data_IF_281801638352
#
_entry.id   IF_281801638352
#
_cell.length_a   1.000
_cell.length_b   1.000
_cell.length_c   1.000
_cell.angle_alpha   90.00
_cell.angle_beta   90.00
_cell.angle_gamma   90.00
#
_symmetry.space_group_name_H-M   'P 1'
#
loop_
_entity.id
_entity.type
_entity.pdbx_description
1 polymer ?
#
# COMPACT_ATOMS: atom_id res chain seq x y z
N UNK A 1 -15.40 -14.66 -6.66
CA UNK A 1 -13.73 -13.48 -7.26
C UNK A 1 -13.73 -12.21 -7.11
N UNK A 2 -13.05 -11.78 -5.94
CA UNK A 2 -13.07 -10.68 -5.23
C UNK A 2 -11.90 -9.64 -5.68
N UNK A 3 -11.44 -8.72 -4.36
CA UNK A 3 -10.17 -7.42 -4.69
C UNK A 3 -9.32 -7.77 -3.90
N UNK A 4 -8.21 -8.02 -3.69
CA UNK A 4 -7.12 -8.15 -2.90
C UNK A 4 -6.65 -6.73 -3.20
N UNK A 5 -6.22 -6.23 -1.67
CA UNK A 5 -5.05 -5.40 -1.76
C UNK A 5 -3.93 -5.57 -1.29
N UNK A 6 -2.50 -5.56 -1.58
CA UNK A 6 -1.51 -5.82 -0.84
C UNK A 6 -0.60 -4.44 -0.43
N UNK A 7 -0.57 -4.14 0.77
CA UNK A 7 0.65 -2.77 1.00
C UNK A 7 2.13 -3.52 1.07
N UNK A 8 3.13 -3.00 0.23
CA UNK A 8 4.43 -3.41 0.30
C UNK A 8 5.21 -2.18 0.83
N UNK A 9 6.10 -2.78 2.06
CA UNK A 9 6.97 -2.11 2.62
C UNK A 9 8.29 -2.73 3.11
N UNK A 10 9.43 -1.62 2.90
CA UNK A 10 10.85 -2.27 3.02
C UNK A 10 11.02 -1.91 4.80
N UNK A 11 11.85 -2.43 5.33
CA UNK A 11 12.56 -2.11 6.59
C UNK A 11 13.98 -2.82 6.64
N UNK A 12 14.54 -1.72 7.09
CA UNK A 12 15.91 -2.13 7.32
C UNK A 12 16.65 -2.88 8.03
N UNK A 13 17.10 -4.19 8.45
CA UNK A 13 17.24 -5.07 9.41
C UNK A 13 18.39 -4.31 10.45
N UNK A 14 17.76 -4.28 11.70
CA UNK A 14 18.71 -3.98 13.10
C UNK A 14 19.66 -5.02 13.08
N UNK A 15 19.39 -6.17 12.83
CA UNK A 15 19.69 -7.41 13.00
C UNK A 15 21.28 -7.75 12.36
N UNK A 16 21.58 -6.78 11.33
CA UNK A 16 22.61 -7.22 10.96
C UNK A 16 23.27 -5.53 10.67
N UNK A 17 24.55 -5.83 10.92
CA UNK A 17 25.56 -4.29 10.66
C UNK A 17 25.30 -4.08 9.29
N UNK A 18 25.26 -4.41 8.27
CA UNK A 18 25.21 -4.08 6.80
C UNK A 18 23.76 -2.98 6.57
N UNK A 19 23.85 -2.47 6.36
CA UNK A 19 22.73 -0.92 6.06
C UNK A 19 22.11 -1.28 4.74
N UNK A 20 22.61 -2.17 3.98
CA UNK A 20 21.86 -2.98 2.62
C UNK A 20 20.35 -3.93 2.95
N UNK A 21 20.71 -4.88 4.02
CA UNK A 21 19.87 -5.50 4.53
C UNK A 21 19.01 -5.15 4.69
N UNK A 22 17.48 -5.30 4.06
CA UNK A 22 16.36 -5.29 4.50
C UNK A 22 15.32 -6.16 4.36
N UNK A 23 14.48 -6.38 4.93
CA UNK A 23 12.93 -6.69 5.16
C UNK A 23 12.25 -6.38 4.17
N UNK A 24 11.12 -7.23 3.05
CA UNK A 24 9.94 -6.83 2.69
C UNK A 24 9.16 -7.26 3.58
N UNK A 25 7.81 -6.76 4.09
CA UNK A 25 6.73 -7.25 4.22
C UNK A 25 5.52 -6.60 3.68
N UNK A 26 4.43 -7.69 3.28
CA UNK A 26 3.79 -7.71 2.60
C UNK A 26 2.27 -7.69 3.58
N UNK A 27 1.04 -6.59 3.17
CA UNK A 27 0.17 -6.56 4.32
C UNK A 27 -1.26 -6.92 3.16
N UNK A 28 -1.78 -7.83 3.35
CA UNK A 28 -2.92 -8.23 2.51
C UNK A 28 -4.67 -7.96 3.05
N UNK A 29 -5.06 -7.16 2.52
CA UNK A 29 -6.45 -6.59 2.82
C UNK A 29 -7.32 -7.30 1.86
N UNK A 30 -8.47 -7.51 3.05
CA UNK A 30 -9.46 -7.98 1.97
C UNK A 30 -11.07 -7.29 2.14
N UNK A 31 -11.75 -7.69 1.47
CA UNK A 31 -12.92 -6.17 1.31
C UNK A 31 -13.77 -6.21 2.57
N UNK A 32 -13.86 -7.54 3.11
CA UNK A 32 -14.48 -7.63 4.17
C UNK A 32 -13.41 -7.08 5.55
N UNK A 33 -12.61 -6.45 5.77
CA UNK A 33 -11.46 -5.45 6.44
C UNK A 33 -10.57 -6.50 6.90
N UNK A 34 -10.80 -8.24 6.64
CA UNK A 34 -10.06 -8.75 7.19
C UNK A 34 -8.47 -8.57 6.90
N UNK A 35 -7.47 -8.45 7.34
CA UNK A 35 -6.14 -9.24 6.73
C UNK A 35 -5.08 -9.61 7.21
N UNK A 36 -3.76 -9.97 7.25
CA UNK A 36 -2.86 -11.26 7.05
C UNK A 36 -1.86 -10.47 6.89
N UNK A 37 -0.15 -10.37 7.29
CA UNK A 37 0.72 -10.11 7.21
C UNK A 37 1.46 -11.53 6.37
N UNK A 38 2.50 -11.05 5.90
CA UNK A 38 3.44 -11.65 5.32
C UNK A 38 4.55 -11.15 5.50
N UNK A 39 5.58 -11.66 5.77
CA UNK A 39 7.57 -11.58 6.03
C UNK A 39 7.63 -12.30 4.55
N UNK A 40 8.44 -10.97 3.67
CA UNK A 40 9.14 -11.70 2.78
C UNK A 40 10.91 -11.76 3.21
N UNK A 41 11.21 -12.41 2.13
CA UNK A 41 13.08 -12.78 2.70
C UNK A 41 13.63 -11.48 3.16
N UNK A 42 14.53 -11.77 4.05
CA UNK A 42 15.64 -10.48 4.27
C UNK A 42 16.92 -10.46 3.55
N UNK A 43 17.07 -9.69 2.99
CA UNK A 43 18.25 -9.71 2.01
C UNK A 43 18.91 -8.70 1.55
N UNK A 44 19.85 -8.20 0.55
CA UNK A 44 20.76 -7.00 0.54
C UNK A 44 19.97 -6.04 -0.79
N UNK A 45 18.74 -5.81 -0.24
CA UNK A 45 17.56 -5.29 -1.42
C UNK A 45 18.21 -4.17 -1.84
N UNK A 46 18.60 -3.13 -1.57
CA UNK A 46 19.49 -2.06 -1.14
C UNK A 46 19.85 -1.41 -2.96
N UNK A 47 19.79 -0.88 -3.61
CA UNK A 47 19.91 -0.56 -4.73
C UNK A 47 20.57 0.53 -4.71
N UNK A 48 22.20 1.28 -5.08
CA UNK A 48 22.78 2.26 -4.95
C UNK A 48 22.58 3.34 -5.88
N UNK A 49 22.17 2.97 -6.81
CA UNK A 49 21.61 4.15 -8.21
C UNK A 49 20.86 5.15 -7.68
N UNK A 50 19.69 4.03 -7.32
CA UNK A 50 18.06 4.36 -6.91
C UNK A 50 18.15 4.92 -5.52
N UNK A 51 18.82 4.43 -4.59
CA UNK A 51 19.00 4.58 -3.08
C UNK A 51 17.45 3.81 -2.48
N UNK A 52 16.80 3.14 -3.37
CA UNK A 52 15.81 2.24 -2.59
C UNK A 52 15.92 1.09 -2.74
N UNK A 53 14.88 0.51 -1.79
CA UNK A 53 15.02 -1.18 -1.70
C UNK A 53 13.98 -1.66 -2.85
N UNK A 54 14.87 -2.49 -3.38
CA UNK A 54 13.79 -3.28 -4.28
C UNK A 54 14.43 -4.89 -4.35
N UNK A 55 13.09 -6.42 -4.56
CA UNK A 55 13.47 -7.39 -4.37
C UNK A 55 13.82 -7.65 -5.72
N UNK A 56 14.67 -8.91 -5.96
CA UNK A 56 14.87 -9.88 -7.32
C UNK A 56 13.57 -10.14 -7.40
N UNK A 57 13.43 -10.86 -9.01
CA UNK A 57 12.29 -11.43 -9.26
C UNK A 57 11.45 -12.75 -8.70
N UNK A 58 12.41 -13.66 -8.17
CA UNK A 58 12.53 -15.01 -6.87
C UNK A 58 11.50 -14.17 -6.06
N UNK A 59 12.55 -13.89 -4.96
CA UNK A 59 12.13 -12.74 -4.16
C UNK A 59 10.48 -11.99 -4.27
N UNK A 60 10.74 -11.50 -5.00
CA UNK A 60 8.86 -10.95 -5.45
C UNK A 60 8.09 -11.91 -5.71
N UNK A 61 8.34 -13.13 -6.14
CA UNK A 61 7.20 -14.30 -6.33
C UNK A 61 6.98 -14.99 -5.65
N UNK A 62 8.28 -15.43 -4.50
CA UNK A 62 7.58 -15.95 -3.24
C UNK A 62 6.70 -14.89 -2.54
N UNK A 63 6.71 -13.56 -2.61
CA UNK A 63 6.12 -12.91 -1.33
C UNK A 63 4.83 -12.64 -1.82
N UNK A 64 3.96 -13.04 -3.33
CA UNK A 64 2.93 -12.44 -3.84
C UNK A 64 2.30 -13.83 -4.05
N UNK A 65 3.04 -15.31 -4.09
CA UNK A 65 2.85 -16.52 -4.01
C UNK A 65 2.19 -16.89 -2.45
N UNK A 66 2.80 -16.49 -1.77
CA UNK A 66 2.20 -16.49 -0.06
C UNK A 66 0.63 -15.83 0.12
N UNK A 67 0.70 -14.48 -1.25
CA UNK A 67 -0.23 -13.79 -0.43
C UNK A 67 -1.52 -14.35 -1.20
N UNK A 68 -1.27 -14.75 -2.19
CA UNK A 68 -2.48 -15.21 -3.67
C UNK A 68 -2.90 -17.05 -3.26
N UNK A 69 -1.83 -17.88 -2.20
CA UNK A 69 -2.15 -18.81 -1.53
C UNK A 69 -3.03 -18.53 -0.20
N UNK A 70 -2.60 -17.67 0.71
CA UNK A 70 -3.54 -17.69 1.56
C UNK A 70 -4.85 -16.92 1.08
N UNK A 71 -5.08 -15.93 -0.05
CA UNK A 71 -6.53 -15.07 -0.03
C UNK A 71 -6.85 -16.55 -0.71
N UNK A 72 -6.56 -17.69 -1.90
CA UNK A 72 -6.76 -18.70 -2.33
C UNK A 72 -7.82 -19.28 -1.04
N UNK A 73 -7.05 -19.47 0.43
CA UNK A 73 -7.41 -20.28 1.37
C UNK A 73 -8.71 -20.01 2.42
N UNK A 74 -8.91 -18.85 2.13
CA UNK A 74 -9.93 -18.22 2.67
C UNK A 74 -11.13 -17.65 1.81
N UNK A 75 -11.22 -17.84 0.58
CA UNK A 75 -12.11 -17.64 -0.35
C UNK A 75 -12.26 -18.58 -1.58
N UNK A 76 -11.97 -20.05 -1.43
CA UNK A 76 -12.09 -21.13 -2.31
C UNK A 76 -12.22 -20.63 -3.74
N UNK A 77 -10.37 -19.65 -4.18
CA UNK A 77 -10.12 -19.28 -5.32
C UNK A 77 -9.65 -18.36 -4.98
N UNK A 78 -8.51 -18.04 -6.29
CA UNK A 78 -7.51 -16.75 -6.38
C UNK A 78 -8.27 -15.41 -6.68
N UNK A 79 -7.64 -14.11 -6.08
CA UNK A 79 -8.32 -13.26 -6.14
C UNK A 79 -8.53 -13.07 -8.06
N UNK A 80 -9.62 -12.71 -8.41
CA UNK A 80 -9.85 -11.98 -9.67
C UNK A 80 -9.24 -10.44 -9.88
N UNK A 81 -8.76 -9.59 -9.08
CA UNK A 81 -7.87 -8.15 -9.04
C UNK A 81 -7.20 -8.15 -7.42
N UNK A 82 -5.63 -8.07 -7.78
CA UNK A 82 -4.40 -7.93 -6.97
C UNK A 82 -3.88 -6.79 -7.12
N UNK A 83 -4.37 -6.08 -6.15
CA UNK A 83 -3.55 -4.38 -6.16
C UNK A 83 -2.13 -4.30 -5.47
N UNK A 84 -1.40 -4.50 -5.74
CA UNK A 84 0.15 -4.18 -4.95
C UNK A 84 0.23 -2.38 -4.63
N UNK A 85 0.42 -1.96 -3.49
CA UNK A 85 0.44 -0.74 -3.00
C UNK A 85 2.16 -0.57 -2.87
N UNK A 86 2.93 0.23 -3.44
CA UNK A 86 4.56 0.42 -3.06
C UNK A 86 4.34 1.58 -2.92
N UNK A 87 5.48 2.27 -2.10
CA UNK A 87 5.96 4.05 -2.00
C UNK A 87 6.70 4.35 -3.02
N UNK A 88 7.51 3.44 -3.68
CA UNK A 88 8.57 3.32 -4.35
C UNK A 88 8.30 2.53 -5.74
N UNK A 89 8.42 3.14 -6.64
CA UNK A 89 8.36 2.64 -8.35
C UNK A 89 9.11 1.23 -7.97
N UNK A 90 8.36 0.60 -8.80
CA UNK A 90 8.62 -1.14 -9.12
C UNK A 90 9.88 -1.10 -10.03
N UNK A 91 10.65 -2.09 -9.83
CA UNK A 91 11.66 -2.45 -11.28
C UNK A 91 10.46 -3.50 -11.91
N UNK A 92 11.56 -3.88 -13.30
CA UNK A 92 11.19 -4.88 -14.06
C UNK A 92 11.38 -5.96 -13.65
N UNK A 93 12.19 -6.27 -12.65
CA UNK A 93 12.53 -7.70 -11.95
C UNK A 93 11.09 -7.74 -10.85
N UNK A 94 11.08 -6.64 -10.39
CA UNK A 94 10.01 -7.17 -9.12
C UNK A 94 8.64 -7.15 -9.91
N UNK A 95 8.04 -6.66 -10.64
CA UNK A 95 6.64 -6.49 -11.48
C UNK A 95 6.63 -7.85 -12.75
N UNK A 96 8.17 -8.86 -12.69
CA UNK A 96 8.11 -9.72 -13.66
C UNK A 96 7.86 -10.48 -12.28
N UNK A 97 8.44 -10.85 -10.80
CA UNK A 97 8.14 -11.54 -10.15
C UNK A 97 6.57 -11.66 -9.46
N UNK A 98 5.94 -10.02 -9.52
CA UNK A 98 4.83 -10.44 -8.94
C UNK A 98 4.20 -10.58 -10.08
N UNK A 99 4.02 -10.22 -10.98
CA UNK A 99 3.01 -10.92 -12.68
C UNK A 99 3.08 -12.46 -12.67
N UNK A 100 4.07 -13.14 -12.09
CA UNK A 100 4.32 -14.36 -12.72
C UNK A 100 4.01 -15.57 -11.21
N UNK A 101 3.50 -15.00 -10.56
CA UNK A 101 2.93 -15.50 -9.21
C UNK A 101 1.48 -15.44 -8.89
N UNK A 102 0.77 -15.10 -10.41
CA UNK A 102 -0.49 -14.82 -10.16
C UNK A 102 -1.10 -16.30 -11.43
N UNK A 103 -1.93 -16.70 -11.73
CA UNK A 103 -2.23 -17.31 -12.62
C UNK A 103 -3.17 -16.12 -13.52
N UNK A 104 -3.42 -16.57 -14.75
CA UNK A 104 -4.09 -15.88 -16.15
C UNK A 104 -5.74 -15.25 -15.71
N UNK A 105 -6.38 -15.54 -14.85
CA UNK A 105 -7.76 -15.20 -14.10
C UNK A 105 -7.21 -14.22 -13.15
N UNK A 106 -6.13 -14.01 -12.60
CA UNK A 106 -5.83 -12.39 -11.42
C UNK A 106 -5.20 -11.57 -12.48
N UNK A 107 -6.09 -10.45 -12.42
CA UNK A 107 -5.44 -8.92 -12.96
C UNK A 107 -4.76 -8.60 -11.92
N UNK A 108 -3.17 -8.15 -12.58
CA UNK A 108 -2.22 -7.31 -11.58
C UNK A 108 -2.26 -6.53 -12.05
N UNK A 109 -2.31 -5.14 -10.58
CA UNK A 109 -1.89 -3.71 -10.95
C UNK A 109 -1.05 -3.35 -9.69
N UNK A 110 -0.12 -2.61 -10.30
CA UNK A 110 0.47 -1.77 -9.51
C UNK A 110 0.49 -0.12 -9.05
N UNK A 111 0.09 0.48 -8.34
CA UNK A 111 -0.46 1.61 -7.48
C UNK A 111 0.42 2.05 -6.46
N UNK A 112 1.37 3.19 -7.30
CA UNK A 112 2.29 3.85 -6.24
C UNK A 112 1.44 4.50 -5.67
N UNK A 113 1.55 4.79 -4.53
CA UNK A 113 1.16 5.75 -3.22
C UNK A 113 2.04 6.36 -2.66
N UNK A 114 2.39 7.33 -2.70
CA UNK A 114 3.36 8.39 -2.43
C UNK A 114 2.50 9.10 -1.81
N UNK A 115 3.57 10.26 -0.43
CA UNK A 115 3.66 11.56 -0.30
C UNK A 115 4.00 12.56 -1.82
N UNK A 116 2.96 13.29 -1.98
CA UNK A 116 3.52 14.42 -3.04
C UNK A 116 4.50 15.00 -2.61
N UNK A 117 5.41 15.16 -3.43
CA UNK A 117 6.89 16.05 -3.50
C UNK A 117 6.83 17.33 -3.42
N UNK A 118 5.66 17.65 -3.98
CA UNK A 118 5.00 19.29 -4.61
C UNK A 118 4.70 19.54 -3.16
N UNK A 119 4.54 20.87 -2.76
CA UNK A 119 3.56 21.35 -1.63
C UNK A 119 2.62 21.81 -2.25
N UNK A 120 2.01 21.21 -2.95
CA UNK A 120 0.93 21.90 -3.83
C UNK A 120 -0.56 21.98 -2.65
N UNK A 121 -0.99 23.47 -2.38
CA UNK A 121 -1.90 23.64 -1.89
C UNK A 121 -3.31 23.76 -2.86
N UNK A 122 -4.62 23.42 -2.58
CA UNK A 122 -5.84 23.64 -3.08
C UNK A 122 -6.56 24.35 -2.33
N UNK A 123 -6.89 26.21 -2.69
CA UNK A 123 -8.16 26.92 -2.13
C UNK A 123 -9.04 26.54 -2.50
N UNK A 124 -10.17 26.75 -1.36
CA UNK A 124 -11.76 27.44 -2.53
C UNK A 124 -11.89 28.39 -1.56
N UNK A 125 -13.01 29.35 -1.86
CA UNK A 125 -13.65 30.45 -1.12
C UNK A 125 -14.53 29.23 -0.20
N UNK A 126 -14.44 30.06 1.71
CA UNK A 126 -14.84 29.71 2.32
C UNK A 126 -14.01 29.60 3.84
N UNK A 127 -14.47 28.99 4.70
CA UNK A 127 -14.07 28.37 5.90
C UNK A 127 -13.30 27.60 5.95
N UNK A 128 -13.73 26.42 5.27
CA UNK A 128 -13.01 25.52 5.18
C UNK A 128 -12.00 25.17 3.69
N UNK A 129 -11.05 24.30 4.07
CA UNK A 129 -10.21 24.10 2.93
C UNK A 129 -10.78 23.39 1.49
N UNK A 130 -9.97 22.41 1.07
CA UNK A 130 -10.43 21.43 -0.13
C UNK A 130 -11.40 20.24 0.65
N UNK A 131 -12.06 20.48 -0.38
CA UNK A 131 -13.07 18.90 -0.03
C UNK A 131 -12.40 17.52 0.07
N UNK A 132 -12.33 16.66 0.98
CA UNK A 132 -11.76 15.12 1.17
C UNK A 132 -12.06 14.78 -0.17
N UNK A 133 -11.48 13.88 -1.05
CA UNK A 133 -12.07 13.07 -1.55
C UNK A 133 -12.03 14.08 -3.08
N UNK A 134 -11.72 14.87 -3.29
CA UNK A 134 -10.90 15.42 -4.28
C UNK A 134 -9.84 15.61 -5.20
N UNK A 135 -9.98 14.97 -6.56
CA UNK A 135 -8.40 14.58 -7.23
C UNK A 135 -8.05 15.73 -8.54
N UNK A 136 -6.85 15.42 -8.76
CA UNK A 136 -6.36 16.41 -9.65
C UNK A 136 -5.96 15.55 -10.35
N UNK A 137 -6.54 14.73 -12.18
CA UNK A 137 -5.52 14.00 -12.49
C UNK A 137 -4.43 15.36 -13.69
N UNK A 138 -3.55 14.45 -13.09
CA UNK A 138 -2.18 15.02 -13.77
C UNK A 138 -2.08 14.17 -15.78
N UNK A 139 -2.05 12.79 -15.86
CA UNK A 139 -2.06 12.66 -16.66
C UNK A 139 -2.94 10.90 -17.17
N UNK A 140 -2.99 10.34 -18.06
CA UNK A 140 -3.55 8.96 -17.75
C UNK A 140 -3.80 8.02 -16.80
N UNK A 141 -2.56 7.66 -16.30
CA UNK A 141 -2.10 6.76 -15.03
C UNK A 141 -1.69 8.20 -13.53
N UNK A 142 -1.62 9.06 -13.40
CA UNK A 142 -1.20 9.48 -12.51
C UNK A 142 -2.45 10.97 -12.08
N UNK A 143 -2.82 10.63 -10.60
CA UNK A 143 -3.33 11.84 -9.91
C UNK A 143 -2.98 12.24 -8.79
N UNK A 144 -3.18 13.61 -8.41
CA UNK A 144 -3.40 13.78 -7.01
C UNK A 144 -4.60 13.58 -6.19
N UNK A 145 -4.63 13.10 -4.85
CA UNK A 145 -5.54 12.97 -4.54
C UNK A 145 -5.60 13.43 -3.09
N UNK A 146 -6.46 14.69 -2.79
CA UNK A 146 -6.90 15.41 -1.48
C UNK A 146 -7.62 14.00 -0.54
N UNK A 147 -7.17 13.02 0.18
CA UNK A 147 -7.40 11.97 1.60
C UNK A 147 -7.68 12.74 2.34
N UNK A 148 -7.36 13.94 2.73
CA UNK A 148 -7.62 14.70 4.33
C UNK A 148 -8.31 15.69 3.54
N UNK A 149 -9.18 16.70 4.20
CA UNK A 149 -10.16 17.92 3.98
C UNK A 149 -11.25 17.85 4.73
N UNK A 150 -12.02 18.84 4.07
CA UNK A 150 -13.22 19.51 4.70
C UNK A 150 -14.37 18.00 4.29
N UNK A 151 -15.04 17.26 5.28
CA UNK A 151 -15.86 16.26 5.21
C UNK A 151 -17.39 16.94 5.44
N UNK A 152 -18.56 17.57 4.03
CA UNK A 152 -19.25 18.08 4.06
C UNK A 152 -20.60 16.89 4.86
N UNK A 153 -20.96 16.10 4.71
CA UNK A 153 -21.58 15.56 6.08
C UNK A 153 -21.44 15.37 7.37
N UNK A 154 -20.53 15.49 7.87
CA UNK A 154 -19.64 15.93 9.06
C UNK A 154 -19.60 17.69 9.54
N UNK A 155 -20.10 18.47 8.47
CA UNK A 155 -19.27 19.76 8.97
C UNK A 155 -18.04 19.95 9.35
N UNK A 156 -17.31 19.05 8.94
CA UNK A 156 -16.00 19.27 10.06
C UNK A 156 -14.42 19.04 9.25
N UNK A 157 -13.42 19.75 9.83
CA UNK A 157 -12.26 19.30 9.28
C UNK A 157 -11.86 19.74 10.25
N UNK A 158 -11.03 18.16 10.50
CA UNK A 158 -10.11 17.97 11.68
C UNK A 158 -8.00 18.06 11.78
N UNK A 159 -7.92 18.89 10.70
CA UNK A 159 -6.68 19.18 10.62
C UNK A 159 -6.67 20.64 10.80
N UNK A 160 -4.52 20.83 11.23
CA UNK A 160 -4.41 22.35 11.72
C UNK A 160 -4.57 23.18 10.54
N UNK A 161 -3.78 22.46 9.23
CA UNK A 161 -3.25 22.83 8.17
C UNK A 161 -4.55 22.91 6.56
N UNK A 162 -4.19 23.72 5.68
CA UNK A 162 -4.64 23.62 4.47
C UNK A 162 -3.57 22.30 3.95
N UNK A 163 -4.55 20.88 3.82
CA UNK A 163 -4.14 19.73 3.40
C UNK A 163 -3.45 19.33 1.77
N UNK A 164 -2.28 18.54 2.03
CA UNK A 164 -1.54 18.54 1.26
C UNK A 164 -2.22 16.87 0.66
N UNK A 165 -1.84 16.89 -0.55
CA UNK A 165 -2.50 15.65 -1.39
C UNK A 165 -1.48 14.67 -1.51
N UNK A 166 -1.86 13.15 -1.98
CA UNK A 166 -0.73 12.31 -2.21
C UNK A 166 -1.07 12.03 -3.53
N UNK A 167 0.50 11.65 -3.93
CA UNK A 167 0.55 10.99 -5.24
C UNK A 167 0.05 9.87 -5.73
N UNK A 168 -1.00 9.53 -6.42
CA UNK A 168 -1.36 8.04 -6.70
C UNK A 168 -0.98 8.04 -7.96
N UNK A 169 -0.30 7.15 -8.76
CA UNK A 169 0.01 6.42 -10.06
C UNK A 169 0.47 4.93 -10.48
N UNK A 170 -0.50 4.70 -11.19
CA UNK A 170 -0.75 3.22 -11.91
C UNK A 170 0.23 3.17 -13.05
N UNK A 171 1.67 2.26 -12.39
CA UNK A 171 2.59 2.13 -12.75
C UNK A 171 2.36 0.63 -13.62
N UNK A 172 1.99 -0.47 -13.22
CA UNK A 172 1.84 -1.33 -14.38
C UNK A 172 0.11 -2.16 -13.91
N UNK A 173 0.05 -2.76 -14.99
CA UNK A 173 -1.54 -3.64 -15.26
C UNK A 173 -2.09 -2.72 -16.17
N UNK A 174 -3.50 -3.29 -15.89
CA UNK A 174 -4.76 -2.54 -16.57
C UNK A 174 -5.71 -2.21 -15.51
N UNK A 175 -6.42 -1.07 -15.40
CA UNK A 175 -7.39 -0.51 -15.09
C UNK A 175 -7.78 0.98 -15.15
N UNK A 176 -8.70 1.43 -14.68
CA UNK A 176 -9.10 2.69 -14.50
C UNK A 176 -8.68 3.79 -13.05
N UNK A 177 -8.26 4.90 -13.87
CA UNK A 177 -7.62 5.64 -12.69
C UNK A 177 -8.63 5.96 -12.05
N UNK A 178 -9.74 6.39 -12.30
CA UNK A 178 -10.66 6.77 -11.27
C UNK A 178 -11.35 5.44 -10.35
N UNK A 179 -11.26 4.31 -10.64
CA UNK A 179 -11.84 3.39 -9.82
C UNK A 179 -10.26 2.94 -8.75
N UNK A 180 -9.12 3.27 -9.27
CA UNK A 180 -8.20 3.49 -7.98
C UNK A 180 -8.22 4.14 -7.38
N UNK A 181 -8.59 5.35 -7.65
CA UNK A 181 -8.74 6.76 -6.85
C UNK A 181 -9.69 6.54 -5.52
N UNK A 182 -11.05 5.82 -6.06
CA UNK A 182 -11.85 5.33 -5.11
C UNK A 182 -11.74 4.38 -4.56
N UNK A 183 -10.66 3.78 -4.90
CA UNK A 183 -10.37 2.54 -3.98
C UNK A 183 -9.58 3.16 -2.83
N UNK A 184 -8.01 3.63 -3.14
CA UNK A 184 -7.34 4.33 -2.29
C UNK A 184 -7.95 5.32 -1.21
N UNK A 185 -9.31 6.20 -1.46
CA UNK A 185 -9.80 6.65 -0.59
C UNK A 185 -10.55 6.19 -0.12
N UNK A 186 -11.16 4.85 -0.06
CA UNK A 186 -12.03 3.84 0.69
C UNK A 186 -11.19 3.49 1.30
N UNK A 187 -10.18 2.96 1.01
CA UNK A 187 -8.52 2.32 2.10
C UNK A 187 -8.29 3.33 3.07
N UNK A 188 -8.54 4.70 3.20
CA UNK A 188 -8.11 5.68 4.36
C UNK A 188 -9.11 5.78 5.35
N UNK A 189 -10.65 5.12 5.12
CA UNK A 189 -11.37 5.08 5.98
C UNK A 189 -11.54 4.37 6.61
N UNK A 190 -10.58 3.26 6.25
CA UNK A 190 -10.36 1.97 6.98
C UNK A 190 -9.73 2.13 8.32
N UNK A 191 -10.26 2.80 9.73
CA UNK A 191 -8.79 3.07 10.45
C UNK A 191 -9.45 1.67 11.58
N UNK A 192 -9.03 0.39 11.99
CA UNK A 192 -9.12 -0.10 13.39
C UNK A 192 -9.02 0.39 14.72
N UNK A 193 -8.03 1.44 14.87
CA UNK A 193 -7.73 1.97 16.08
C UNK A 193 -8.70 3.21 16.45
N UNK A 194 -9.07 3.85 15.33
CA UNK A 194 -10.10 5.25 15.79
C UNK A 194 -11.00 5.53 14.94
N UNK A 195 -12.22 5.95 15.25
CA UNK A 195 -13.03 7.02 14.16
C UNK A 195 -12.76 8.01 13.93
N UNK A 196 -11.51 7.98 13.32
CA UNK A 196 -10.91 9.51 12.71
C UNK A 196 -10.98 9.48 11.40
N UNK A 197 -11.77 10.47 10.73
CA UNK A 197 -11.71 10.70 9.40
C UNK A 197 -10.29 11.02 8.74
N UNK A 198 -9.28 11.86 9.04
CA UNK A 198 -7.93 12.16 8.50
C UNK A 198 -6.60 11.29 8.32
N UNK A 199 -6.96 10.30 8.04
CA UNK A 199 -5.83 9.62 7.80
C UNK A 199 -5.90 9.66 6.29
N UNK A 200 -4.39 10.54 6.10
CA UNK A 200 -3.74 10.82 5.36
C UNK A 200 -3.20 9.55 3.86
N UNK A 201 -2.90 8.44 4.65
CA UNK A 201 -2.65 6.94 3.87
C UNK A 201 -3.44 6.51 4.24
N UNK A 202 -4.20 5.07 3.02
CA UNK A 202 -4.64 3.98 2.62
C UNK A 202 -4.14 2.98 3.71
N UNK A 203 -5.24 2.78 4.65
CA UNK A 203 -4.42 1.18 5.80
C UNK A 203 -3.40 0.53 4.59
N UNK A 204 -3.48 0.37 3.55
CA UNK A 204 -2.62 -0.85 3.03
C UNK A 204 -1.51 -0.26 2.92
N UNK A 205 -0.62 0.94 2.73
CA UNK A 205 0.46 1.79 3.48
C UNK A 205 0.70 1.91 4.82
N UNK A 206 -0.05 2.38 5.53
CA UNK A 206 0.04 3.02 7.28
C UNK A 206 0.19 1.79 8.24
N UNK A 207 -0.44 0.78 7.96
CA UNK A 207 -0.24 -0.67 8.71
C UNK A 207 0.97 -1.23 8.03
N UNK A 208 1.43 -1.61 6.91
CA UNK A 208 2.27 -2.13 6.62
C UNK A 208 3.75 -1.67 7.14
N UNK A 209 3.54 0.06 7.15
CA UNK A 209 4.83 0.55 8.20
C UNK A 209 4.83 0.04 9.26
N UNK A 210 3.47 0.18 10.46
CA UNK A 210 3.55 -0.36 11.72
C UNK A 210 3.88 -1.60 11.79
N UNK A 211 3.66 -2.67 10.78
CA UNK A 211 3.95 -3.57 11.05
C UNK A 211 5.17 -3.86 10.73
N UNK A 212 5.80 -3.85 9.41
CA UNK A 212 7.32 -3.57 9.17
C UNK A 212 8.06 -3.39 10.47
N UNK A 213 7.55 -2.11 11.39
CA UNK A 213 8.52 -2.58 12.23
C UNK A 213 8.50 -3.41 13.56
N UNK A 214 7.57 -3.67 13.78
CA UNK A 214 7.45 -5.38 14.49
C UNK A 214 8.37 -6.23 14.12
N UNK A 215 7.90 -6.71 12.99
CA UNK A 215 8.56 -7.53 12.02
C UNK A 215 10.10 -7.68 11.87
N UNK A 216 11.09 -6.28 12.47
CA UNK A 216 12.20 -6.41 12.48
C UNK A 216 13.21 -6.63 13.74
N UNK A 217 12.03 -6.49 14.28
CA UNK A 217 12.38 -6.44 15.78
C UNK A 217 12.20 -7.71 16.64
N UNK A 218 11.73 -8.94 15.52
CA UNK A 218 11.89 -10.43 16.46
C UNK A 218 12.52 -11.13 15.81
N UNK A 219 13.02 -12.39 16.40
CA UNK A 219 13.94 -13.38 15.48
C UNK A 219 12.29 -14.37 14.88
N UNK A 220 12.03 -14.25 14.05
CA UNK A 220 10.90 -14.87 13.82
C UNK A 220 11.15 -16.44 12.83
N UNK A 221 11.83 -17.35 13.12
CA UNK A 221 11.87 -18.45 12.94
C UNK A 221 10.95 -19.65 13.08
N UNK A 222 9.46 -19.94 12.18
CA UNK A 222 8.67 -20.90 12.22
C UNK A 222 7.27 -20.09 13.10
N UNK A 223 6.92 -18.77 13.05
CA UNK A 223 5.91 -18.38 14.04
C UNK A 223 4.78 -18.68 12.60
N UNK A 224 3.35 -18.92 13.45
CA UNK A 224 2.07 -18.70 12.84
C UNK A 224 1.54 -17.15 12.03
N UNK A 225 1.27 -17.34 11.07
CA UNK A 225 0.73 -15.84 10.34
C UNK A 225 -0.17 -15.58 11.30
N UNK A 226 -0.24 -14.68 11.88
CA UNK A 226 -1.20 -13.98 12.69
C UNK A 226 -2.05 -13.32 12.01
N UNK A 227 -3.36 -12.51 12.17
CA UNK A 227 -4.21 -11.78 11.76
C UNK A 227 -3.02 -10.14 12.08
N UNK A 228 -3.78 -9.02 11.07
CA UNK A 228 -2.65 -7.90 11.65
C UNK A 228 -3.19 -7.81 12.79
N UNK A 229 -4.04 -7.62 12.73
CA UNK A 229 -4.78 -7.19 14.70
C UNK A 229 -3.67 -7.36 15.58
N UNK A 230 -3.05 -8.33 15.67
CA UNK A 230 -2.15 -8.60 16.48
C UNK A 230 -1.03 -7.69 16.68
N UNK A 231 -0.38 -6.88 15.30
CA UNK A 231 0.71 -6.18 14.89
C UNK A 231 0.57 -5.01 15.49
N UNK A 232 -0.68 -4.18 15.54
CA UNK A 232 -1.08 -3.18 15.35
C UNK A 232 -1.94 -2.55 17.15
#
# INVERSE_FOLDING_TARGET
PGVCYVGLVYKRSELTSDKKHACCAAQMFLSDGEGVVFRGALGPWFQTDTKQFHLDETAAKNLIEMVVGEYTRLHDGPPAELFIHPKSAFTDDEWKGFSSACGEDTNVVGVQIADSRDDLKLYRPGEYPVIRGTALQIGERHALLWTSGYVPRLDTYMGPETPNPISVRVLRGDCDLETVLSDVLGLTKINFNSCLHNDRLPVTIRFANAVGDVLISAPMEGEPKLPFKYYI
#
